data_IF_596241658783
#
_entry.id   IF_596241658783
#
_cell.length_a   1.000
_cell.length_b   1.000
_cell.length_c   1.000
_cell.angle_alpha   90.00
_cell.angle_beta   90.00
_cell.angle_gamma   90.00
#
_symmetry.space_group_name_H-M   'P 1'
#
loop_
_entity.id
_entity.type
_entity.pdbx_description
1 polymer ?
#
# COMPACT_ATOMS: atom_id res chain seq x y z
N UNK A 1 21.96 -38.17 39.27
CA UNK A 1 20.94 -38.67 38.40
C UNK A 1 19.74 -38.26 38.38
N UNK A 2 19.59 -37.44 38.15
CA UNK A 2 17.49 -37.28 37.30
C UNK A 2 17.22 -36.57 35.62
N UNK A 3 16.90 -37.11 35.24
CA UNK A 3 16.77 -36.53 33.62
C UNK A 3 16.12 -35.59 33.21
N UNK A 4 16.90 -35.11 31.62
CA UNK A 4 16.51 -33.73 31.09
C UNK A 4 15.00 -34.17 30.41
N UNK A 5 14.32 -33.54 30.57
CA UNK A 5 12.99 -33.16 29.91
C UNK A 5 13.38 -32.48 28.90
N UNK A 6 13.59 -33.09 27.59
CA UNK A 6 13.35 -32.91 25.78
C UNK A 6 11.99 -32.01 25.88
N UNK A 7 12.02 -30.75 25.47
CA UNK A 7 10.21 -29.86 24.99
C UNK A 7 10.42 -30.08 23.67
N UNK A 8 10.24 -30.70 22.79
CA UNK A 8 9.95 -30.05 21.40
C UNK A 8 9.05 -28.85 20.85
N UNK A 9 9.89 -27.67 20.64
CA UNK A 9 8.82 -26.55 20.35
C UNK A 9 7.27 -27.22 19.36
N UNK A 10 6.26 -26.73 19.43
CA UNK A 10 4.98 -26.83 18.82
C UNK A 10 5.20 -26.07 17.53
N UNK A 11 5.32 -27.14 16.35
CA UNK A 11 5.40 -26.64 14.77
C UNK A 11 4.67 -25.54 14.38
N UNK A 12 3.48 -24.92 15.05
CA UNK A 12 2.95 -23.92 14.15
C UNK A 12 2.47 -22.64 14.97
N UNK A 13 3.62 -22.27 15.30
CA UNK A 13 4.29 -20.99 15.10
C UNK A 13 4.51 -20.70 13.87
N UNK A 14 5.37 -21.22 12.92
CA UNK A 14 6.32 -21.45 11.82
C UNK A 14 4.83 -21.42 11.03
N UNK A 15 3.83 -21.76 11.05
CA UNK A 15 2.75 -21.28 9.78
C UNK A 15 1.85 -20.44 9.90
N UNK A 16 2.18 -19.59 10.93
CA UNK A 16 1.59 -17.78 10.45
C UNK A 16 1.81 -17.14 9.36
N UNK A 17 3.15 -16.96 9.20
CA UNK A 17 4.02 -16.51 8.55
C UNK A 17 3.81 -16.74 7.22
N UNK A 18 3.43 -18.35 7.49
CA UNK A 18 3.25 -19.21 5.79
C UNK A 18 1.21 -18.41 5.12
N UNK A 19 0.24 -18.18 6.42
CA UNK A 19 -0.70 -18.18 6.27
C UNK A 19 -0.93 -16.87 5.07
N UNK A 20 -0.68 -16.23 5.70
CA UNK A 20 -0.60 -14.67 4.41
C UNK A 20 0.53 -14.95 3.10
N UNK A 21 1.59 -16.12 2.71
CA UNK A 21 2.17 -15.97 2.07
C UNK A 21 1.50 -17.77 1.20
N UNK A 22 0.51 -18.27 1.60
CA UNK A 22 0.07 -19.49 0.63
C UNK A 22 -1.24 -18.82 -0.03
N UNK A 23 -1.65 -17.62 0.40
CA UNK A 23 -2.22 -17.04 -0.29
C UNK A 23 -2.10 -16.38 -1.92
N UNK A 24 -0.50 -16.34 -1.84
CA UNK A 24 -0.21 -16.45 -3.32
C UNK A 24 0.21 -17.51 -4.16
N UNK A 25 -0.04 -18.76 -3.08
CA UNK A 25 -0.22 -20.17 -4.32
C UNK A 25 -1.12 -20.96 -4.28
N UNK A 26 -2.29 -20.87 -3.47
CA UNK A 26 -3.63 -21.41 -4.05
C UNK A 26 -4.02 -21.39 -5.58
N UNK A 27 -3.35 -21.57 -6.46
CA UNK A 27 -4.00 -21.72 -7.77
C UNK A 27 -3.81 -22.83 -7.91
N UNK A 28 -3.96 -24.16 -6.81
CA UNK A 28 -4.46 -25.61 -7.47
C UNK A 28 -5.57 -26.57 -6.39
N UNK A 29 -5.76 -25.90 -5.51
CA UNK A 29 -6.53 -26.64 -4.28
C UNK A 29 -8.33 -26.13 -4.57
N UNK A 30 -8.75 -25.48 -5.06
CA UNK A 30 -10.19 -24.71 -5.17
C UNK A 30 -10.66 -25.17 -6.28
N UNK A 31 -10.87 -26.43 -6.80
CA UNK A 31 -11.90 -27.09 -7.93
C UNK A 31 -12.10 -28.26 -7.80
N UNK A 32 -12.65 -28.77 -6.52
CA UNK A 32 -13.60 -29.86 -6.59
C UNK A 32 -14.50 -29.44 -5.57
N UNK A 33 -15.49 -29.98 -5.50
CA UNK A 33 -17.10 -30.04 -4.69
C UNK A 33 -18.13 -29.22 -5.07
N UNK A 34 -19.08 -28.63 -5.45
CA UNK A 34 -19.85 -30.51 -5.50
C UNK A 34 -21.38 -30.29 -7.09
N UNK A 35 -20.61 -31.45 -7.93
CA UNK A 35 -22.12 -31.74 -8.46
C UNK A 35 -22.31 -33.24 -8.11
N UNK A 36 -23.53 -33.42 -7.46
CA UNK A 36 -24.39 -34.69 -7.31
C UNK A 36 -24.87 -34.76 -6.45
N UNK A 37 -26.24 -34.09 -6.40
CA UNK A 37 -27.54 -34.59 -5.75
C UNK A 37 -28.55 -35.00 -6.49
N UNK A 38 -28.20 -36.21 -7.05
CA UNK A 38 -29.57 -36.80 -7.68
C UNK A 38 -30.12 -37.77 -6.42
N UNK A 39 -31.52 -37.01 -6.73
CA UNK A 39 -32.38 -37.57 -5.89
C UNK A 39 -32.57 -39.57 -6.65
N UNK A 40 -32.39 -40.03 -5.96
CA UNK A 40 -33.01 -41.66 -5.69
C UNK A 40 -34.68 -41.81 -5.78
N UNK A 41 -34.89 -42.59 -7.26
CA UNK A 41 -36.50 -43.21 -7.41
C UNK A 41 -35.92 -44.33 -8.54
N UNK A 42 -36.22 -45.75 -7.69
CA UNK A 42 -36.67 -46.87 -8.77
C UNK A 42 -36.41 -46.91 -10.03
N UNK A 43 -35.84 -48.33 -10.30
CA UNK A 43 -35.47 -48.92 -11.84
C UNK A 43 -37.32 -49.42 -11.99
N UNK A 44 -37.30 -49.77 -12.91
CA UNK A 44 -38.35 -50.67 -13.43
C UNK A 44 -37.99 -51.28 -15.10
N UNK A 45 -38.15 -52.67 -15.08
CA UNK A 45 -37.53 -53.25 -16.23
C UNK A 45 -38.40 -52.82 -17.43
N UNK A 46 -37.95 -53.26 -18.79
CA UNK A 46 -38.61 -53.29 -19.97
C UNK A 46 -37.63 -53.30 -21.37
N UNK A 47 -37.90 -54.34 -21.93
CA UNK A 47 -37.34 -54.66 -23.27
C UNK A 47 -37.75 -53.69 -24.34
N UNK A 48 -36.99 -54.00 -25.45
CA UNK A 48 -37.54 -53.51 -26.92
C UNK A 48 -36.81 -53.16 -28.08
N UNK A 49 -36.07 -53.76 -28.74
CA UNK A 49 -35.85 -53.41 -30.36
C UNK A 49 -35.96 -52.46 -31.23
N UNK A 50 -34.87 -52.29 -31.87
CA UNK A 50 -34.59 -52.31 -33.22
C UNK A 50 -34.66 -50.68 -33.87
N UNK A 51 -33.56 -50.70 -34.51
CA UNK A 51 -33.76 -49.67 -35.94
C UNK A 51 -32.78 -48.35 -35.99
N UNK A 52 -31.74 -48.62 -36.98
CA UNK A 52 -30.65 -47.83 -37.81
C UNK A 52 -31.06 -46.50 -38.28
N UNK A 53 -30.30 -45.91 -38.18
CA UNK A 53 -30.62 -44.27 -38.56
C UNK A 53 -29.20 -43.36 -38.69
N UNK A 54 -28.33 -43.42 -39.42
CA UNK A 54 -27.15 -42.38 -39.84
C UNK A 54 -27.89 -41.30 -40.25
N UNK A 55 -27.17 -40.25 -39.32
CA UNK A 55 -27.12 -38.80 -40.09
C UNK A 55 -26.17 -37.79 -39.16
N UNK A 56 -25.37 -37.38 -39.69
CA UNK A 56 -24.24 -36.49 -39.69
C UNK A 56 -25.24 -35.02 -38.87
N UNK A 57 -24.97 -34.85 -37.88
CA UNK A 57 -25.33 -33.61 -37.68
C UNK A 57 -23.78 -32.87 -37.31
N UNK A 58 -23.33 -32.48 -37.83
CA UNK A 58 -21.90 -31.26 -37.46
C UNK A 58 -22.72 -30.29 -36.60
N UNK A 59 -22.64 -30.72 -35.08
CA UNK A 59 -22.58 -30.05 -34.42
C UNK A 59 -21.77 -28.56 -34.20
N UNK A 60 -22.06 -27.11 -34.64
CA UNK A 60 -21.25 -26.19 -34.70
C UNK A 60 -20.91 -26.18 -33.69
N UNK A 61 -19.41 -26.02 -33.30
CA UNK A 61 -19.31 -25.39 -31.57
C UNK A 61 -19.51 -24.24 -31.70
N UNK A 62 -20.66 -23.53 -31.42
CA UNK A 62 -20.71 -22.28 -31.24
C UNK A 62 -19.51 -21.00 -29.89
N UNK A 63 -19.37 -19.82 -30.36
CA UNK A 63 -18.56 -19.02 -30.37
C UNK A 63 -19.08 -18.39 -28.45
N UNK A 64 -19.88 -19.07 -28.17
CA UNK A 64 -20.45 -19.00 -26.74
C UNK A 64 -19.58 -18.91 -25.10
N UNK A 65 -18.61 -19.68 -25.30
CA UNK A 65 -17.73 -19.98 -23.92
C UNK A 65 -17.69 -18.34 -23.34
N UNK A 66 -16.82 -17.55 -23.45
CA UNK A 66 -16.43 -16.63 -22.67
C UNK A 66 -17.58 -15.91 -22.14
N UNK A 67 -18.69 -15.40 -22.69
CA UNK A 67 -19.82 -14.75 -22.17
C UNK A 67 -20.07 -15.31 -20.94
N UNK A 68 -20.89 -16.78 -21.14
CA UNK A 68 -20.78 -17.84 -20.24
C UNK A 68 -20.14 -17.83 -19.04
N UNK A 69 -19.01 -17.83 -18.83
CA UNK A 69 -17.40 -17.54 -18.16
C UNK A 69 -17.90 -16.29 -17.33
N UNK A 70 -17.65 -15.26 -17.99
CA UNK A 70 -17.87 -13.86 -17.50
C UNK A 70 -19.19 -13.82 -16.48
N UNK A 71 -20.16 -13.99 -16.99
CA UNK A 71 -21.35 -13.83 -16.03
C UNK A 71 -21.19 -15.08 -14.97
N UNK A 72 -20.81 -16.09 -15.25
CA UNK A 72 -20.59 -16.76 -13.61
C UNK A 72 -19.74 -16.10 -12.96
N UNK A 73 -18.66 -15.69 -12.89
CA UNK A 73 -17.81 -14.80 -12.51
C UNK A 73 -18.47 -13.56 -11.53
N UNK A 74 -19.28 -13.07 -12.33
CA UNK A 74 -20.11 -12.24 -12.03
C UNK A 74 -21.43 -12.35 -10.99
N UNK A 75 -21.82 -13.65 -11.38
CA UNK A 75 -22.62 -13.91 -10.71
C UNK A 75 -22.11 -14.48 -9.34
N UNK A 76 -21.03 -15.17 -9.24
CA UNK A 76 -19.88 -15.56 -7.95
C UNK A 76 -19.69 -14.30 -6.80
N UNK A 77 -19.27 -13.48 -7.48
CA UNK A 77 -19.34 -12.08 -6.69
C UNK A 77 -20.19 -11.46 -5.78
N UNK A 78 -21.82 -11.39 -7.11
CA UNK A 78 -22.32 -11.51 -5.77
C UNK A 78 -23.56 -12.63 -5.33
N UNK A 79 -22.77 -13.91 -5.01
CA UNK A 79 -23.59 -14.61 -4.19
C UNK A 79 -22.90 -15.18 -3.77
N UNK A 80 -21.49 -14.94 -3.37
CA UNK A 80 -20.38 -14.84 -2.31
C UNK A 80 -20.52 -13.67 -1.38
N UNK A 81 -20.99 -12.33 -1.98
CA UNK A 81 -21.20 -10.86 -1.34
C UNK A 81 -22.51 -11.45 -0.36
N UNK A 82 -23.56 -11.68 -1.01
CA UNK A 82 -25.10 -12.13 -0.48
C UNK A 82 -24.99 -13.25 0.74
N UNK A 83 -24.19 -14.07 0.54
CA UNK A 83 -23.26 -14.90 1.90
C UNK A 83 -22.37 -14.32 2.77
N UNK A 84 -21.54 -13.68 2.46
CA UNK A 84 -20.79 -12.73 3.87
C UNK A 84 -21.40 -12.17 4.19
N UNK A 85 -22.52 -11.20 3.55
CA UNK A 85 -23.92 -10.41 4.54
C UNK A 85 -24.57 -11.33 5.10
N UNK A 86 -24.90 -12.49 4.43
CA UNK A 86 -25.95 -13.07 5.87
C UNK A 86 -24.87 -14.13 7.30
N UNK A 87 -23.73 -14.04 6.87
CA UNK A 87 -23.18 -14.65 7.97
C UNK A 87 -22.67 -13.49 8.62
N UNK A 88 -21.96 -12.60 8.47
CA UNK A 88 -22.19 -11.38 9.37
C UNK A 88 -23.22 -11.07 9.70
N UNK A 89 -24.39 -11.02 9.64
CA UNK A 89 -25.47 -10.93 9.99
C UNK A 89 -25.77 -11.66 11.08
N UNK A 90 -25.37 -12.88 10.84
CA UNK A 90 -25.91 -14.14 11.95
C UNK A 90 -24.33 -14.04 12.90
N UNK A 91 -23.90 -13.45 12.79
CA UNK A 91 -22.87 -13.50 14.02
C UNK A 91 -23.14 -12.30 15.32
N UNK A 92 -24.04 -11.08 14.34
CA UNK A 92 -24.48 -10.05 14.67
C UNK A 92 -25.90 -10.18 15.68
N UNK A 93 -26.76 -11.30 15.50
CA UNK A 93 -28.17 -11.90 15.61
C UNK A 93 -27.50 -12.88 16.86
N UNK A 94 -26.46 -13.76 16.89
CA UNK A 94 -26.73 -15.00 17.41
C UNK A 94 -25.46 -14.65 18.98
N UNK A 95 -24.74 -13.74 18.35
CA UNK A 95 -23.18 -13.61 19.51
C UNK A 95 -23.45 -12.23 19.85
N UNK A 96 -23.57 -11.09 18.72
CA UNK A 96 -23.50 -9.94 19.62
C UNK A 96 -24.31 -9.43 20.37
N UNK A 97 -25.38 -9.33 19.73
CA UNK A 97 -27.11 -9.08 20.70
C UNK A 97 -26.75 -9.55 21.79
N UNK A 98 -27.29 -11.08 21.51
CA UNK A 98 -26.97 -11.70 23.13
C UNK A 98 -25.83 -11.37 24.15
N UNK A 99 -24.92 -11.35 23.70
CA UNK A 99 -23.60 -10.74 24.44
C UNK A 99 -24.16 -9.33 25.07
N UNK A 100 -24.45 -8.46 24.64
CA UNK A 100 -24.60 -6.69 24.99
C UNK A 100 -25.97 -6.97 26.04
N UNK A 101 -27.22 -8.11 25.88
CA UNK A 101 -28.41 -8.53 26.04
C UNK A 101 -28.16 -8.26 27.46
N UNK A 102 -28.89 -7.05 28.51
CA UNK A 102 -29.13 -6.78 29.75
C UNK A 102 -29.37 -8.46 30.67
N UNK A 103 -30.69 -8.86 29.90
CA UNK A 103 -30.73 -10.34 30.25
C UNK A 103 -29.17 -11.44 30.32
N UNK A 104 -28.52 -11.22 29.54
CA UNK A 104 -27.49 -12.47 29.98
C UNK A 104 -26.37 -11.70 30.35
N UNK A 105 -26.34 -10.71 30.68
CA UNK A 105 -24.89 -10.20 31.77
C UNK A 105 -24.49 -10.82 32.85
N UNK A 106 -25.81 -11.36 33.46
CA UNK A 106 -25.28 -12.16 34.53
C UNK A 106 -24.49 -13.69 34.20
N UNK A 107 -24.32 -13.95 32.90
CA UNK A 107 -23.71 -14.95 32.20
C UNK A 107 -22.02 -14.65 31.78
N UNK A 108 -21.75 -13.21 31.58
CA UNK A 108 -21.10 -12.48 31.11
C UNK A 108 -20.01 -11.83 32.44
N UNK A 109 -18.78 -12.74 32.11
CA UNK A 109 -17.61 -12.22 33.08
C UNK A 109 -17.49 -10.65 33.32
N UNK A 110 -16.89 -10.39 34.78
CA UNK A 110 -17.24 -9.06 35.14
C UNK A 110 -16.03 -8.08 34.09
N UNK A 111 -15.14 -8.40 34.02
CA UNK A 111 -14.04 -8.04 33.28
C UNK A 111 -14.29 -7.38 31.25
N UNK A 112 -15.31 -8.27 31.18
CA UNK A 112 -15.55 -8.79 29.35
C UNK A 112 -16.79 -7.74 29.36
N UNK A 113 -17.72 -7.55 30.33
CA UNK A 113 -19.25 -6.18 29.85
C UNK A 113 -18.47 -5.53 29.30
N UNK A 114 -19.36 -4.64 28.55
CA UNK A 114 -18.96 -3.62 27.93
C UNK A 114 -17.59 -3.93 26.78
N UNK A 115 -17.02 -4.76 26.90
CA UNK A 115 -15.82 -5.09 25.94
C UNK A 115 -16.33 -6.12 24.62
N UNK A 116 -17.50 -5.63 23.92
CA UNK A 116 -18.16 -6.72 22.77
C UNK A 116 -17.21 -5.90 21.51
N UNK A 117 -16.81 -4.21 21.35
CA UNK A 117 -15.99 -4.12 20.71
C UNK A 117 -14.40 -4.44 20.28
N UNK A 118 -14.18 -4.61 21.71
CA UNK A 118 -13.01 -5.61 21.52
C UNK A 118 -13.05 -6.94 20.97
N UNK A 119 -13.92 -7.61 21.49
CA UNK A 119 -14.17 -9.12 21.41
C UNK A 119 -14.80 -9.27 19.40
N UNK A 120 -15.92 -8.93 19.21
CA UNK A 120 -16.09 -9.24 18.16
C UNK A 120 -15.61 -8.00 16.96
N UNK A 121 -14.70 -6.84 17.33
CA UNK A 121 -14.70 -5.94 16.16
C UNK A 121 -15.55 -4.91 15.93
N UNK A 122 -15.40 -4.27 15.13
CA UNK A 122 -16.91 -3.35 14.16
C UNK A 122 -17.35 -4.57 13.15
N UNK A 123 -17.78 -5.40 13.57
CA UNK A 123 -19.02 -6.38 12.55
C UNK A 123 -20.27 -5.70 12.24
N UNK A 124 -20.95 -4.68 13.76
CA UNK A 124 -21.94 -4.30 12.98
C UNK A 124 -21.76 -3.21 11.92
N UNK A 125 -20.56 -2.47 11.94
CA UNK A 125 -20.24 -1.09 11.08
C UNK A 125 -19.95 -2.16 9.56
N UNK A 126 -19.29 -3.16 9.70
CA UNK A 126 -18.99 -3.72 8.35
C UNK A 126 -20.38 -4.98 7.88
N UNK A 127 -21.35 -5.28 8.59
CA UNK A 127 -22.40 -5.63 7.76
C UNK A 127 -23.08 -4.57 7.36
N UNK A 128 -23.30 -3.63 8.28
CA UNK A 128 -24.30 -2.14 7.41
C UNK A 128 -22.93 -1.65 6.20
N UNK A 129 -21.96 -1.26 6.19
CA UNK A 129 -21.53 -1.63 4.96
C UNK A 129 -21.75 -1.89 3.52
N UNK A 130 -21.53 -3.52 4.04
CA UNK A 130 -21.87 -4.38 2.74
C UNK A 130 -23.25 -4.82 2.43
N UNK A 131 -24.38 -4.95 3.65
CA UNK A 131 -25.35 -4.62 3.31
C UNK A 131 -26.33 -3.75 2.84
N UNK A 132 -26.32 -2.24 3.56
CA UNK A 132 -26.66 -1.25 2.58
C UNK A 132 -26.36 -0.75 1.81
N UNK A 133 -24.91 -0.91 1.77
CA UNK A 133 -24.51 0.35 -0.12
C UNK A 133 -23.67 -0.83 -0.50
N UNK A 134 -22.62 -1.24 -0.18
CA UNK A 134 -21.74 -2.43 -1.21
C UNK A 134 -22.76 -3.69 -2.11
N UNK A 135 -23.49 -4.19 -1.58
CA UNK A 135 -24.39 -5.29 -1.98
C UNK A 135 -25.28 -5.11 -2.78
N UNK A 136 -26.16 -3.60 -2.24
CA UNK A 136 -27.36 -2.74 -3.28
C UNK A 136 -26.39 -2.30 -3.96
N UNK A 137 -25.35 -1.48 -4.01
CA UNK A 137 -24.68 -1.20 -5.26
C UNK A 137 -24.36 -2.20 -6.49
N UNK A 138 -24.23 -3.14 -6.02
CA UNK A 138 -23.61 -4.78 -7.05
C UNK A 138 -25.08 -5.33 -7.69
N UNK A 139 -26.01 -5.56 -6.91
CA UNK A 139 -27.37 -5.47 -7.49
C UNK A 139 -27.95 -4.41 -8.44
N UNK A 140 -27.49 -3.55 -8.36
CA UNK A 140 -28.14 -2.44 -8.77
C UNK A 140 -27.51 -2.18 -10.56
N UNK A 141 -25.74 -2.10 -10.34
CA UNK A 141 -25.23 -2.65 -11.49
C UNK A 141 -25.25 -3.73 -12.25
N UNK A 142 -25.90 -4.88 -11.88
CA UNK A 142 -26.84 -5.88 -12.58
C UNK A 142 -25.07 -6.41 -13.25
N UNK A 143 -25.15 -7.01 -14.31
CA UNK A 143 -24.48 -7.41 -15.16
C UNK A 143 -23.17 -6.68 -16.00
N UNK A 144 -23.43 -5.23 -15.26
CA UNK A 144 -22.20 -4.06 -16.33
C UNK A 144 -21.52 -4.23 -15.36
N UNK A 145 -20.26 -4.41 -16.22
CA UNK A 145 -18.50 -4.68 -15.58
C UNK A 145 -18.38 -3.06 -15.13
N UNK A 146 -18.73 -2.26 -15.70
CA UNK A 146 -18.24 -0.36 -15.62
C UNK A 146 -18.86 -0.48 -14.40
N UNK A 147 -19.84 -0.93 -14.36
CA UNK A 147 -20.65 0.00 -12.85
C UNK A 147 -20.09 -1.18 -11.41
N UNK A 148 -20.35 -2.54 -11.58
CA UNK A 148 -18.89 -3.31 -10.64
C UNK A 148 -17.50 -2.57 -10.26
N UNK A 149 -16.58 -2.54 -11.24
CA UNK A 149 -15.75 -1.41 -11.26
C UNK A 149 -16.18 -0.41 -10.58
N UNK A 150 -17.04 1.21 -10.68
CA UNK A 150 -16.94 1.80 -9.98
C UNK A 150 -17.49 1.75 -8.56
N UNK A 151 -18.52 0.65 -8.44
CA UNK A 151 -18.66 0.73 -6.97
C UNK A 151 -17.20 0.03 -5.99
N UNK A 152 -16.28 -0.31 -6.25
CA UNK A 152 -15.10 -0.54 -5.81
C UNK A 152 -14.49 0.47 -5.62
N UNK A 153 -14.36 1.25 -6.78
CA UNK A 153 -13.84 2.83 -6.46
C UNK A 153 -14.14 4.01 -5.45
N UNK A 154 -15.69 3.83 -5.84
CA UNK A 154 -16.03 4.73 -4.68
C UNK A 154 -16.11 4.43 -3.40
N UNK A 155 -16.73 3.04 -3.03
CA UNK A 155 -16.14 2.64 -2.07
C UNK A 155 -14.99 2.59 -1.47
N UNK A 156 -13.84 2.41 -2.17
CA UNK A 156 -12.05 2.29 -1.68
C UNK A 156 -11.73 2.48 0.04
N UNK A 157 -12.32 4.70 -0.31
CA UNK A 157 -12.21 4.97 1.29
C UNK A 157 -12.47 4.07 2.04
N UNK A 158 -14.34 3.79 2.25
CA UNK A 158 -14.58 3.04 3.22
C UNK A 158 -13.96 1.40 3.46
N UNK A 159 -14.12 0.86 2.60
CA UNK A 159 -12.94 -0.05 2.36
C UNK A 159 -12.26 -0.56 3.42
N UNK A 160 -11.24 0.62 3.08
CA UNK A 160 -9.99 0.88 4.12
C UNK A 160 -9.82 1.52 5.61
N UNK A 161 -10.89 1.91 5.75
CA UNK A 161 -11.40 2.61 6.68
C UNK A 161 -12.29 1.43 7.79
N UNK A 162 -12.69 0.63 7.28
CA UNK A 162 -13.72 -0.30 7.86
C UNK A 162 -12.77 -1.18 7.87
N UNK A 163 -11.73 -1.94 7.45
CA UNK A 163 -11.17 -3.22 7.51
C UNK A 163 -9.95 -3.00 8.01
N UNK A 164 -9.07 -1.52 8.39
CA UNK A 164 -8.67 -1.47 9.00
C UNK A 164 -8.48 -1.46 10.27
N UNK A 165 -9.58 -1.03 10.82
CA UNK A 165 -10.28 -1.04 12.21
C UNK A 165 -10.03 -2.57 12.90
N UNK A 166 -10.76 -3.16 11.76
CA UNK A 166 -11.28 -4.87 11.89
C UNK A 166 -10.03 -5.16 12.15
N UNK A 167 -9.18 -5.30 11.26
CA UNK A 167 -7.74 -5.73 11.53
C UNK A 167 -6.70 -5.66 12.62
N UNK A 168 -6.78 -4.26 12.78
CA UNK A 168 -6.44 -3.99 13.97
C UNK A 168 -6.41 -4.60 15.33
N UNK A 169 -7.94 -4.53 15.26
CA UNK A 169 -8.55 -5.17 16.64
C UNK A 169 -8.75 -6.91 16.47
N UNK A 170 -8.61 -7.59 15.54
CA UNK A 170 -8.21 -9.30 15.47
C UNK A 170 -7.61 -9.89 16.71
N UNK A 171 -6.25 -9.44 16.33
CA UNK A 171 -5.34 -10.37 17.32
C UNK A 171 -5.87 -9.88 18.68
N UNK A 172 -6.73 -8.87 19.44
CA UNK A 172 -6.74 -8.19 20.38
C UNK A 172 -8.15 -9.32 20.84
N UNK A 173 -8.88 -9.39 20.09
CA UNK A 173 -9.95 -9.92 20.38
C UNK A 173 -9.90 -11.25 20.84
N UNK A 174 -8.75 -12.00 19.59
CA UNK A 174 -8.30 -13.45 19.83
C UNK A 174 -7.75 -13.88 20.61
N UNK A 175 -6.53 -12.72 21.66
CA UNK A 175 -6.07 -12.87 23.02
C UNK A 175 -6.82 -12.96 23.96
N UNK A 176 -8.17 -12.26 24.12
CA UNK A 176 -9.35 -12.04 24.98
C UNK A 176 -9.88 -13.35 24.71
N UNK A 177 -10.39 -13.76 23.97
CA UNK A 177 -10.99 -15.21 23.67
C UNK A 177 -10.34 -15.74 24.16
N UNK A 178 -8.79 -16.37 24.16
CA UNK A 178 -8.24 -17.46 24.75
C UNK A 178 -7.87 -17.33 25.88
N UNK A 179 -7.98 -16.60 26.40
CA UNK A 179 -7.79 -15.99 28.23
C UNK A 179 -8.64 -16.45 28.67
N UNK A 180 -10.14 -16.46 28.64
CA UNK A 180 -11.34 -17.09 28.54
C UNK A 180 -11.58 -17.82 28.67
N UNK A 181 -10.68 -19.35 27.46
CA UNK A 181 -10.89 -20.58 27.38
C UNK A 181 -10.87 -21.51 28.93
N UNK A 182 -10.30 -21.05 29.93
CA UNK A 182 -10.12 -21.67 30.80
C UNK A 182 -11.18 -21.27 32.15
N UNK A 183 -11.90 -20.16 31.96
CA UNK A 183 -13.32 -19.70 32.42
C UNK A 183 -14.40 -20.22 31.93
N UNK A 184 -15.02 -21.66 32.69
CA UNK A 184 -15.88 -21.93 31.97
C UNK A 184 -17.56 -21.19 32.12
N UNK A 185 -17.69 -19.98 32.07
CA UNK A 185 -18.69 -19.83 32.30
C UNK A 185 -18.71 -18.64 30.33
N UNK A 186 -17.73 -18.06 30.16
CA UNK A 186 -18.02 -17.26 28.43
C UNK A 186 -17.99 -18.77 27.39
N UNK A 187 -16.81 -19.49 28.02
CA UNK A 187 -16.80 -20.22 26.86
C UNK A 187 -18.27 -21.33 26.79
N UNK A 188 -19.12 -21.61 27.98
CA UNK A 188 -20.56 -21.69 27.81
C UNK A 188 -21.59 -21.28 27.34
N UNK A 189 -21.24 -19.84 27.74
CA UNK A 189 -22.06 -18.92 26.61
C UNK A 189 -21.89 -18.79 24.99
N UNK A 190 -20.65 -18.88 24.49
CA UNK A 190 -20.67 -19.40 23.30
C UNK A 190 -20.82 -20.12 22.68
N UNK A 191 -20.69 -21.70 23.45
CA UNK A 191 -21.23 -22.73 22.66
C UNK A 191 -22.84 -23.15 22.67
N UNK A 192 -23.07 -22.53 23.67
CA UNK A 192 -24.70 -22.00 23.36
C UNK A 192 -25.21 -21.23 22.31
N UNK A 193 -24.01 -19.73 21.99
CA UNK A 193 -24.88 -18.86 20.59
C UNK A 193 -24.52 -20.09 19.81
N UNK A 194 -23.60 -20.39 19.70
CA UNK A 194 -23.11 -21.50 18.15
C UNK A 194 -23.89 -22.75 18.22
N UNK A 195 -24.75 -22.91 19.50
CA UNK A 195 -25.69 -24.08 19.18
C UNK A 195 -27.02 -23.92 18.48
N UNK A 196 -27.66 -22.25 18.91
CA UNK A 196 -28.83 -21.55 18.78
C UNK A 196 -28.88 -20.69 17.32
N UNK A 197 -27.46 -20.82 16.90
CA UNK A 197 -26.91 -20.17 15.43
C UNK A 197 -26.89 -21.36 14.81
N UNK A 198 -26.98 -22.51 14.54
CA UNK A 198 -26.63 -23.93 14.02
C UNK A 198 -25.30 -24.09 13.20
N UNK A 199 -24.13 -23.17 13.43
CA UNK A 199 -23.03 -22.86 13.37
C UNK A 199 -21.91 -24.43 13.30
N UNK A 200 -22.03 -25.25 12.18
CA UNK A 200 -20.83 -26.09 11.99
C UNK A 200 -19.56 -25.73 12.54
N UNK A 201 -18.93 -24.56 12.65
CA UNK A 201 -17.56 -23.82 13.09
C UNK A 201 -17.97 -23.62 14.23
N UNK A 202 -16.49 -23.25 15.39
CA UNK A 202 -16.40 -22.37 15.85
C UNK A 202 -16.44 -20.62 15.74
N UNK A 203 -17.06 -19.56 16.35
CA UNK A 203 -17.01 -18.53 16.34
C UNK A 203 -15.57 -18.07 15.58
N UNK A 204 -14.37 -18.35 16.03
CA UNK A 204 -13.16 -17.80 15.09
C UNK A 204 -12.82 -17.90 14.13
N UNK A 205 -13.57 -19.11 13.68
CA UNK A 205 -13.80 -19.35 12.27
C UNK A 205 -14.39 -18.01 11.17
N UNK A 206 -16.05 -17.59 12.10
CA UNK A 206 -17.01 -16.95 11.50
C UNK A 206 -16.25 -15.46 11.60
N UNK A 207 -14.95 -15.32 12.59
CA UNK A 207 -14.46 -13.79 13.15
C UNK A 207 -13.58 -13.87 11.72
N UNK A 208 -12.84 -14.61 11.30
CA UNK A 208 -11.72 -14.83 10.37
C UNK A 208 -12.28 -14.67 9.01
N UNK A 209 -13.60 -14.54 8.81
CA UNK A 209 -14.26 -14.15 7.10
C UNK A 209 -14.20 -12.82 6.92
N UNK A 210 -14.15 -11.78 7.57
CA UNK A 210 -13.64 -10.17 6.94
C UNK A 210 -12.59 -9.90 6.36
N UNK A 211 -11.55 -11.39 6.99
CA UNK A 211 -10.30 -10.76 6.63
C UNK A 211 -9.93 -11.03 5.07
N UNK A 212 -10.73 -12.65 5.15
CA UNK A 212 -10.90 -13.05 3.56
C UNK A 212 -11.50 -12.96 2.85
N UNK A 213 -12.70 -11.88 3.15
CA UNK A 213 -13.63 -11.12 1.92
C UNK A 213 -12.80 -10.33 1.40
N UNK A 214 -11.77 -9.07 2.03
CA UNK A 214 -11.34 -8.18 1.57
C UNK A 214 -10.41 -8.70 0.69
N UNK A 215 -9.69 -10.03 0.71
CA UNK A 215 -8.27 -10.69 -0.18
C UNK A 215 -9.34 -11.18 -1.27
N UNK A 216 -10.52 -11.71 -1.30
CA UNK A 216 -10.95 -12.42 -2.14
C UNK A 216 -11.74 -11.38 -3.37
N UNK A 217 -11.88 -10.08 -3.20
CA UNK A 217 -12.28 -9.23 -3.96
C UNK A 217 -11.27 -9.31 -5.45
N UNK A 218 -9.90 -8.87 -5.00
CA UNK A 218 -8.79 -9.17 -6.14
C UNK A 218 -8.69 -10.20 -6.87
N UNK A 219 -9.10 -11.14 -6.26
CA UNK A 219 -9.39 -12.94 -7.21
C UNK A 219 -10.70 -12.78 -8.24
N UNK A 220 -11.92 -12.36 -7.32
CA UNK A 220 -13.05 -11.96 -8.40
C UNK A 220 -12.35 -11.06 -9.75
N UNK A 221 -12.09 -10.10 -9.53
CA UNK A 221 -11.83 -9.29 -9.97
C UNK A 221 -10.91 -9.32 -10.97
N UNK A 222 -9.87 -10.53 -11.03
CA UNK A 222 -8.67 -11.32 -11.46
C UNK A 222 -9.94 -11.96 -12.76
N UNK A 223 -10.81 -12.63 -11.96
CA UNK A 223 -11.52 -13.68 -13.30
C UNK A 223 -12.46 -12.88 -13.93
N UNK A 224 -13.13 -11.71 -13.82
CA UNK A 224 -13.86 -10.79 -14.71
C UNK A 224 -12.73 -10.40 -15.31
N UNK A 225 -11.36 -10.06 -15.20
CA UNK A 225 -10.69 -9.69 -16.29
C UNK A 225 -10.36 -10.38 -17.29
N UNK A 226 -9.96 -11.88 -17.31
CA UNK A 226 -9.87 -12.84 -17.78
C UNK A 226 -10.80 -12.71 -18.75
N UNK A 227 -12.58 -12.62 -18.52
CA UNK A 227 -13.11 -12.87 -19.92
C UNK A 227 -13.77 -12.06 -20.11
N UNK A 228 -13.71 -10.66 -19.30
CA UNK A 228 -14.46 -9.60 -20.16
C UNK A 228 -13.68 -8.66 -21.60
N UNK A 229 -14.81 -8.13 -21.87
CA UNK A 229 -14.24 -7.69 -23.66
C UNK A 229 -13.00 -6.57 -23.55
N UNK A 230 -12.68 -6.20 -24.41
CA UNK A 230 -10.75 -5.33 -24.49
C UNK A 230 -11.31 -3.97 -23.67
N UNK A 231 -12.75 -3.44 -24.20
CA UNK A 231 -13.01 -2.55 -23.64
C UNK A 231 -13.34 -1.56 -22.21
N UNK A 232 -13.42 -2.86 -21.81
CA UNK A 232 -14.02 -2.91 -20.09
C UNK A 232 -12.41 -3.41 -19.90
N UNK A 233 -11.68 -3.96 -19.78
CA UNK A 233 -9.83 -3.94 -19.52
C UNK A 233 -9.73 -3.24 -18.51
N UNK A 234 -9.59 -1.67 -19.25
CA UNK A 234 -9.30 -0.61 -18.60
C UNK A 234 -10.03 -0.23 -16.83
N UNK A 235 -10.98 -0.95 -16.82
CA UNK A 235 -12.05 0.10 -15.99
C UNK A 235 -10.95 -1.38 -14.91
N UNK A 236 -11.24 -2.26 -15.46
CA UNK A 236 -11.16 -4.00 -14.11
C UNK A 236 -9.83 -3.58 -13.71
N UNK A 237 -8.73 -3.01 -14.94
CA UNK A 237 -7.06 -2.97 -14.26
C UNK A 237 -6.88 -1.65 -13.25
N UNK A 238 -8.16 -0.67 -13.27
CA UNK A 238 -8.14 0.72 -12.41
C UNK A 238 -8.51 -0.34 -10.98
N UNK A 239 -10.01 -1.09 -11.28
CA UNK A 239 -10.53 -0.96 -10.18
C UNK A 239 -9.43 -2.37 -9.27
N UNK A 240 -8.69 -3.28 -10.02
CA UNK A 240 -8.10 -4.20 -9.48
C UNK A 240 -6.65 -3.71 -8.95
N UNK A 241 -6.23 -2.81 -9.42
CA UNK A 241 -5.19 -1.64 -9.24
C UNK A 241 -5.53 -1.16 -7.55
N UNK A 242 -6.29 -0.36 -7.73
CA UNK A 242 -6.78 -0.42 -6.56
C UNK A 242 -7.41 -0.93 -5.31
N UNK A 243 -7.92 -2.07 -5.70
CA UNK A 243 -7.76 -3.21 -4.22
C UNK A 243 -6.63 -3.75 -3.82
N UNK A 244 -5.74 -4.08 -5.14
CA UNK A 244 -4.37 -4.69 -4.65
C UNK A 244 -3.46 -3.10 -3.47
N UNK A 245 -3.66 -2.25 -3.76
CA UNK A 245 -3.17 -1.52 -3.18
C UNK A 245 -3.99 -0.97 -1.63
N UNK A 246 -5.02 -1.17 -1.64
CA UNK A 246 -5.83 -0.98 -0.78
C UNK A 246 -5.14 -2.52 0.57
N UNK A 247 -5.24 -3.27 -0.20
CA UNK A 247 -4.81 -4.62 0.67
C UNK A 247 -2.74 -4.28 0.61
N UNK A 248 -2.51 -3.88 0.37
CA UNK A 248 -1.12 -3.16 0.51
C UNK A 248 -1.25 -2.62 1.73
N UNK A 249 -1.91 -1.36 1.32
CA UNK A 249 -2.12 -0.42 2.70
C UNK A 249 -2.47 -1.08 4.17
N UNK A 250 -3.44 -2.41 3.77
CA UNK A 250 -3.98 -2.71 5.15
C UNK A 250 -3.07 -3.53 5.46
N UNK A 251 -2.17 -4.39 4.97
CA UNK A 251 -1.26 -5.40 5.40
C UNK A 251 0.16 -4.34 6.18
N UNK A 252 0.32 -2.95 5.59
CA UNK A 252 1.36 -2.19 6.17
C UNK A 252 0.89 -1.66 7.13
N UNK A 253 -0.24 -1.44 7.87
CA UNK A 253 -0.97 -0.78 8.56
C UNK A 253 -0.88 -2.11 9.60
N UNK A 254 -1.32 -3.24 9.54
CA UNK A 254 -1.47 -4.09 10.47
C UNK A 254 0.07 -5.16 10.82
N UNK A 255 0.72 -4.53 10.09
CA UNK A 255 2.11 -5.49 10.48
C UNK A 255 2.72 -4.05 11.03
N UNK A 256 2.12 -3.02 11.93
CA UNK A 256 1.58 -1.88 12.94
C UNK A 256 2.86 -1.59 13.67
N UNK A 257 3.78 -1.36 13.14
CA UNK A 257 5.11 -1.21 13.77
C UNK A 257 5.25 -0.97 15.28
N UNK A 258 5.70 -2.33 16.14
CA UNK A 258 5.79 -1.64 17.59
C UNK A 258 6.89 -0.82 17.47
N UNK A 259 6.61 0.46 17.25
CA UNK A 259 7.74 1.47 17.61
C UNK A 259 7.35 2.21 18.75
N UNK A 260 8.32 1.58 19.82
CA UNK A 260 8.73 2.42 20.58
C UNK A 260 9.50 3.68 21.12
N UNK A 261 9.24 4.72 21.42
CA UNK A 261 9.82 5.83 21.95
C UNK A 261 10.01 6.95 21.18
N UNK A 262 8.50 6.49 19.76
CA UNK A 262 8.68 7.66 19.03
C UNK A 262 7.70 8.87 19.92
N UNK A 263 8.59 10.54 19.66
CA UNK A 263 7.50 11.54 20.91
C UNK A 263 6.88 12.00 19.60
N UNK A 264 5.40 11.55 19.56
CA UNK A 264 4.41 12.01 18.25
C UNK A 264 3.10 10.78 17.68
N UNK A 265 2.24 11.41 17.28
CA UNK A 265 1.33 10.48 17.16
C UNK A 265 1.45 9.80 15.64
N UNK A 266 1.72 8.39 15.27
CA UNK A 266 2.19 7.62 13.99
C UNK A 266 1.05 7.78 13.71
N UNK A 267 -0.49 8.06 14.29
CA UNK A 267 -1.63 8.04 12.96
C UNK A 267 -1.24 9.14 12.30
N UNK A 268 -1.05 10.88 13.22
CA UNK A 268 -0.89 11.61 12.15
C UNK A 268 0.35 11.99 11.26
N UNK A 269 1.29 11.16 10.97
CA UNK A 269 2.18 11.17 10.52
C UNK A 269 2.16 10.52 9.03
N UNK A 270 0.80 9.99 8.59
CA UNK A 270 0.23 9.32 7.58
C UNK A 270 0.62 7.79 7.38
N UNK A 271 0.18 7.90 6.06
CA UNK A 271 0.53 5.77 5.92
C UNK A 271 1.59 6.21 5.74
N UNK A 272 2.39 4.72 6.12
CA UNK A 272 3.71 3.76 5.82
C UNK A 272 3.30 3.43 4.31
N UNK A 273 4.70 4.05 3.65
CA UNK A 273 4.51 3.85 2.17
C UNK A 273 5.73 2.98 1.81
N UNK A 274 7.17 2.84 2.83
CA UNK A 274 8.01 1.74 2.45
C UNK A 274 8.88 1.52 4.00
N UNK A 275 9.14 0.38 4.02
CA UNK A 275 9.83 -0.15 5.15
C UNK A 275 11.00 -1.16 4.97
N UNK A 276 12.41 -1.07 4.85
CA UNK A 276 13.61 -1.70 5.20
C UNK A 276 14.42 -2.28 5.78
N UNK A 277 14.92 -2.93 6.47
CA UNK A 277 16.22 -2.86 7.03
C UNK A 277 17.22 -2.29 6.38
N UNK A 278 18.42 -1.40 6.73
CA UNK A 278 19.42 -0.59 6.14
C UNK A 278 20.47 -0.48 7.02
N UNK A 279 21.67 -0.22 5.96
CA UNK A 279 23.48 0.07 6.72
C UNK A 279 22.92 1.76 6.67
N UNK A 280 23.56 2.26 7.83
CA UNK A 280 22.89 4.06 8.04
C UNK A 280 24.70 4.37 8.56
N UNK A 281 25.27 5.24 7.55
CA UNK A 281 26.46 6.21 7.49
C UNK A 281 26.10 7.52 8.34
N UNK A 282 26.16 7.65 9.38
CA UNK A 282 25.76 9.29 9.92
C UNK A 282 26.88 9.87 9.53
N UNK A 283 27.10 11.23 9.38
CA UNK A 283 28.30 12.19 8.93
C UNK A 283 27.78 13.46 8.94
N UNK A 284 28.95 14.05 9.36
CA UNK A 284 28.28 16.32 9.70
C UNK A 284 28.81 16.31 7.84
N UNK A 285 27.97 17.31 6.99
CA UNK A 285 27.69 17.81 6.05
C UNK A 285 29.24 18.64 6.30
N UNK A 286 30.16 19.32 7.38
CA UNK A 286 31.12 19.79 6.93
C UNK A 286 32.38 19.04 6.66
N UNK A 287 32.36 17.91 7.32
CA UNK A 287 33.51 17.09 7.04
C UNK A 287 33.44 15.78 6.30
N UNK A 288 32.54 15.49 5.95
CA UNK A 288 32.48 14.48 5.03
C UNK A 288 32.81 12.95 5.39
N UNK A 289 33.27 12.97 6.79
CA UNK A 289 34.03 11.62 7.09
C UNK A 289 32.22 11.07 7.51
N UNK A 290 32.21 9.82 6.85
CA UNK A 290 31.83 8.55 7.53
C UNK A 290 31.84 7.82 9.00
N UNK A 291 30.84 8.11 9.89
CA UNK A 291 30.82 7.00 11.21
C UNK A 291 30.34 5.94 10.68
N UNK A 292 31.18 5.01 12.04
CA UNK A 292 30.38 3.76 11.73
C UNK A 292 29.13 2.80 11.14
N UNK A 293 28.77 2.35 10.35
CA UNK A 293 27.68 1.88 9.78
C UNK A 293 26.57 0.88 11.39
N UNK A 294 25.74 1.65 11.08
CA UNK A 294 24.26 1.19 12.31
C UNK A 294 23.18 0.78 11.39
N UNK A 295 23.14 -0.74 11.68
CA UNK A 295 22.11 -1.50 11.11
C UNK A 295 20.49 -0.73 11.48
N UNK A 296 19.47 -0.06 11.13
CA UNK A 296 18.36 0.22 11.60
C UNK A 296 17.54 0.03 10.52
N UNK A 297 16.12 -0.48 11.28
CA UNK A 297 14.76 -0.22 10.32
C UNK A 297 14.27 1.29 9.83
N UNK A 298 14.04 1.64 8.45
CA UNK A 298 13.72 2.73 8.09
C UNK A 298 11.97 2.34 7.47
N UNK A 299 11.40 3.47 8.44
CA UNK A 299 9.78 3.52 8.05
C UNK A 299 9.82 4.82 7.06
N UNK A 300 9.39 4.99 6.34
CA UNK A 300 8.84 5.96 5.05
C UNK A 300 7.70 5.98 5.53
N UNK A 301 6.99 7.20 5.99
CA UNK A 301 5.42 7.88 6.03
C UNK A 301 5.59 8.69 4.85
N UNK A 302 3.99 9.11 4.89
CA UNK A 302 3.71 10.44 3.92
C UNK A 302 4.23 11.77 4.87
N UNK A 303 3.98 11.63 6.08
CA UNK A 303 5.18 12.94 7.34
C UNK A 303 6.40 12.82 7.75
N UNK A 304 6.90 11.89 7.66
CA UNK A 304 8.50 11.90 7.61
C UNK A 304 9.32 10.57 7.42
N UNK A 305 10.48 10.33 7.77
CA UNK A 305 11.18 9.28 7.29
C UNK A 305 11.36 8.78 8.71
N UNK A 306 11.75 7.50 9.48
CA UNK A 306 12.03 7.02 11.12
C UNK A 306 13.07 6.45 10.77
N UNK A 307 14.09 6.22 11.88
CA UNK A 307 14.81 5.48 11.63
C UNK A 307 14.81 4.63 13.65
N UNK A 308 14.53 3.44 12.66
CA UNK A 308 14.36 2.60 14.46
C UNK A 308 15.56 1.24 14.40
N UNK A 309 15.90 0.72 15.60
CA UNK A 309 16.36 0.06 15.81
C UNK A 309 15.52 -1.56 16.59
N UNK A 310 15.70 -2.58 15.26
CA UNK A 310 14.90 -3.57 15.81
C UNK A 310 15.37 -4.26 17.17
N UNK A 311 14.72 -4.76 17.83
CA UNK A 311 14.70 -5.20 18.95
C UNK A 311 14.01 -6.72 18.92
N UNK A 312 14.10 -7.40 19.51
CA UNK A 312 13.10 -8.65 19.81
C UNK A 312 13.36 -8.74 21.47
N UNK A 313 12.07 -9.15 21.51
CA UNK A 313 11.86 -9.31 23.45
C UNK A 313 11.15 -10.74 23.63
N UNK A 314 11.85 -11.06 24.55
CA UNK A 314 11.41 -12.84 24.91
C UNK A 314 9.95 -12.12 25.60
N UNK A 315 9.00 -11.94 24.48
CA UNK A 315 7.63 -11.81 25.35
C UNK A 315 6.50 -12.91 24.39
N UNK A 316 5.78 -13.71 24.84
CA UNK A 316 4.85 -14.63 23.90
C UNK A 316 3.85 -14.16 22.88
N UNK A 317 3.73 -12.70 22.57
CA UNK A 317 3.09 -12.21 22.20
C UNK A 317 3.34 -10.69 20.75
N UNK A 318 4.83 -10.54 21.33
CA UNK A 318 5.69 -10.32 20.18
C UNK A 318 6.92 -10.01 20.01
N UNK A 319 7.32 -11.07 19.49
CA UNK A 319 8.54 -11.56 18.93
C UNK A 319 9.93 -10.45 19.21
N UNK A 320 9.16 -9.40 18.29
CA UNK A 320 10.10 -8.06 17.47
C UNK A 320 9.49 -6.85 17.71
N UNK A 321 10.31 -5.61 18.36
CA UNK A 321 9.31 -4.52 18.01
C UNK A 321 10.34 -3.17 17.69
N UNK A 322 10.42 -2.29 17.52
CA UNK A 322 11.02 -1.20 16.87
C UNK A 322 11.60 -0.40 18.01
N UNK A 323 12.39 0.37 18.56
CA UNK A 323 12.73 1.06 19.21
C UNK A 323 13.62 2.57 18.40
N UNK A 324 12.59 3.55 18.36
CA UNK A 324 12.97 4.89 18.14
C UNK A 324 14.18 5.06 17.87
N UNK A 325 14.89 6.08 17.10
CA UNK A 325 16.28 7.01 17.47
C UNK A 325 16.46 8.00 16.90
N UNK A 326 15.79 8.79 16.02
CA UNK A 326 15.53 10.00 14.99
C UNK A 326 14.66 9.48 14.22
N UNK A 327 14.13 11.27 13.57
CA UNK A 327 13.39 11.35 12.40
C UNK A 327 13.39 12.31 11.60
N UNK A 328 13.62 12.64 10.54
CA UNK A 328 13.47 13.45 9.78
C UNK A 328 11.82 13.94 9.02
N UNK A 329 11.34 15.27 9.42
CA UNK A 329 10.14 15.06 8.77
C UNK A 329 10.02 15.71 7.40
N UNK A 330 8.83 15.21 6.89
CA UNK A 330 8.98 15.28 4.90
C UNK A 330 9.04 16.60 4.84
N UNK A 331 8.43 18.01 6.03
CA UNK A 331 8.95 18.54 5.12
C UNK A 331 9.92 19.73 5.15
N UNK A 332 11.31 19.25 5.61
CA UNK A 332 12.54 19.00 5.93
C UNK A 332 13.34 17.71 5.25
N UNK A 333 12.68 16.85 4.75
CA UNK A 333 13.93 16.09 4.17
C UNK A 333 13.96 15.94 2.84
N UNK A 334 15.76 16.46 2.73
CA UNK A 334 16.18 16.11 1.59
C UNK A 334 16.74 14.92 1.34
N UNK A 335 17.16 14.51 -0.23
CA UNK A 335 17.64 13.04 -0.57
C UNK A 335 18.12 13.34 -1.54
N UNK A 336 19.80 12.45 -2.23
CA UNK A 336 20.42 12.11 -2.81
C UNK A 336 20.46 11.02 -3.78
N UNK A 337 20.03 10.88 -4.86
CA UNK A 337 20.16 9.31 -5.65
C UNK A 337 21.06 8.49 -5.61
N UNK A 338 22.42 9.29 -5.62
CA UNK A 338 23.64 8.67 -5.55
C UNK A 338 24.43 9.42 -4.30
N UNK A 339 25.58 8.58 -3.43
CA UNK A 339 26.55 8.62 -2.68
C UNK A 339 27.80 8.68 -3.52
N UNK A 340 28.78 9.66 -3.05
CA UNK A 340 29.66 10.28 -3.40
C UNK A 340 30.70 8.60 -2.74
N UNK A 341 30.18 7.68 -1.92
CA UNK A 341 31.01 6.93 -1.52
C UNK A 341 30.62 5.55 -2.44
N UNK A 342 29.80 5.39 -2.77
CA UNK A 342 28.69 3.99 -3.59
C UNK A 342 27.79 4.16 -4.69
N UNK A 343 27.54 3.65 -5.64
CA UNK A 343 26.68 3.72 -6.25
C UNK A 343 25.51 2.74 -5.92
N UNK A 344 25.62 1.95 -4.86
CA UNK A 344 24.65 1.34 -4.76
C UNK A 344 24.02 1.83 -3.04
N UNK A 345 24.70 3.28 -2.82
CA UNK A 345 24.04 3.68 -1.65
C UNK A 345 23.46 5.39 -1.99
N UNK A 346 22.48 5.60 -1.16
CA UNK A 346 22.17 7.55 -1.57
C UNK A 346 21.79 7.87 -0.02
N UNK A 347 21.96 9.03 -0.49
CA UNK A 347 22.00 10.26 0.91
C UNK A 347 20.79 10.95 1.12
N UNK A 348 20.45 10.90 3.00
CA UNK A 348 18.81 11.87 3.20
C UNK A 348 20.05 12.62 4.28
N UNK A 349 19.21 13.60 4.55
CA UNK A 349 19.20 14.74 5.32
C UNK A 349 18.55 15.38 5.62
N UNK A 350 18.22 16.13 7.22
CA UNK A 350 17.24 17.07 7.42
C UNK A 350 18.06 18.45 6.98
N UNK A 351 17.35 19.18 6.11
CA UNK A 351 17.50 20.37 5.94
C UNK A 351 18.11 21.52 6.82
N UNK A 352 17.53 21.37 7.89
CA UNK A 352 17.48 21.82 9.59
C UNK A 352 18.72 22.05 10.15
N UNK A 353 19.51 20.90 9.80
CA UNK A 353 20.66 19.93 10.86
C UNK A 353 21.31 19.97 10.03
N UNK A 354 22.72 19.60 10.54
CA UNK A 354 23.98 19.83 9.75
C UNK A 354 24.48 18.31 9.75
N UNK A 355 23.80 17.27 9.76
CA UNK A 355 23.83 16.25 10.35
C UNK A 355 23.25 15.73 8.99
N UNK A 356 23.72 14.28 8.54
CA UNK A 356 23.22 14.04 7.42
C UNK A 356 23.63 12.44 7.26
N UNK A 357 23.11 11.33 6.71
CA UNK A 357 23.13 10.22 6.49
C UNK A 357 22.46 9.38 5.38
N UNK A 358 24.15 8.41 5.05
CA UNK A 358 24.26 7.90 3.68
C UNK A 358 23.24 6.54 4.21
N UNK A 359 22.44 5.83 3.15
CA UNK A 359 21.83 4.47 3.53
C UNK A 359 22.29 3.83 2.57
N UNK A 360 22.36 2.61 3.11
CA UNK A 360 22.60 0.98 1.82
C UNK A 360 21.56 0.63 1.83
N UNK A 361 21.18 0.26 1.58
CA UNK A 361 19.59 -0.90 1.25
C UNK A 361 20.63 -2.77 0.74
N UNK A 362 19.05 -3.54 0.86
CA UNK A 362 19.80 -4.95 1.29
C UNK A 362 20.20 -5.28 -0.34
N UNK A 363 19.94 -4.54 -1.16
CA UNK A 363 20.26 -4.97 -2.99
C UNK A 363 19.66 -3.67 -3.80
N UNK A 364 19.99 -3.55 -5.16
CA UNK A 364 19.96 -2.73 -5.53
C UNK A 364 18.21 -2.50 -6.17
N UNK A 365 17.47 -3.35 -5.82
CA UNK A 365 15.85 -3.42 -6.49
C UNK A 365 15.41 -2.62 -5.41
N UNK A 366 15.75 -2.76 -4.13
CA UNK A 366 15.23 -2.13 -2.82
C UNK A 366 15.73 -0.59 -3.06
N UNK A 367 17.03 -0.43 -3.21
CA UNK A 367 17.37 0.98 -3.55
C UNK A 367 16.94 1.74 -4.46
N UNK A 368 16.35 1.13 -5.88
CA UNK A 368 15.57 1.82 -6.80
C UNK A 368 14.23 2.15 -6.12
N UNK A 369 13.61 1.23 -5.50
CA UNK A 369 11.93 1.52 -4.70
C UNK A 369 11.87 2.49 -3.63
N UNK A 370 13.34 2.80 -3.06
CA UNK A 370 13.58 4.24 -2.04
C UNK A 370 13.62 5.36 -2.52
N UNK A 371 14.47 5.12 -4.14
CA UNK A 371 14.85 6.43 -4.47
C UNK A 371 13.15 7.07 -5.25
N UNK A 372 12.66 5.56 -5.89
CA UNK A 372 11.05 6.26 -6.47
C UNK A 372 10.71 6.74 -5.65
N UNK A 373 10.24 5.92 -4.43
CA UNK A 373 9.42 6.41 -3.44
C UNK A 373 9.72 8.02 -2.79
N UNK A 374 10.64 8.14 -2.51
CA UNK A 374 11.55 9.67 -2.23
C UNK A 374 11.02 10.97 -2.92
N UNK A 375 11.59 10.39 -4.37
CA UNK A 375 10.86 11.35 -5.27
C UNK A 375 9.14 11.53 -5.21
N UNK A 376 8.38 10.88 -5.44
CA UNK A 376 7.21 10.58 -5.12
C UNK A 376 6.85 12.06 -3.62
N UNK A 377 7.31 11.43 -2.51
CA UNK A 377 6.34 12.28 -1.32
C UNK A 377 7.50 13.93 -1.37
N UNK A 378 8.68 14.02 -1.92
CA UNK A 378 9.33 14.97 -1.54
C UNK A 378 8.87 15.37 -2.89
N UNK A 379 8.54 15.12 -3.85
CA UNK A 379 7.89 16.18 -5.05
C UNK A 379 6.57 16.45 -5.09
N UNK A 380 5.94 15.94 -4.52
CA UNK A 380 4.73 16.24 -3.65
C UNK A 380 4.40 17.44 -3.23
N UNK A 381 5.62 17.38 -2.19
CA UNK A 381 5.95 18.69 -1.50
C UNK A 381 6.13 19.83 -2.08
N UNK A 382 7.05 19.87 -3.32
CA UNK A 382 7.89 20.79 -4.22
C UNK A 382 6.47 21.46 -4.72
N UNK A 383 5.79 20.47 -5.38
CA UNK A 383 4.28 21.37 -6.20
C UNK A 383 3.46 21.79 -5.54
N UNK A 384 3.46 21.33 -4.06
CA UNK A 384 2.16 21.83 -3.38
C UNK A 384 3.14 23.24 -2.77
N UNK A 385 4.22 23.57 -2.51
CA UNK A 385 4.59 24.71 -2.06
C UNK A 385 4.70 25.87 -3.39
N UNK A 386 5.05 25.63 -4.43
CA UNK A 386 4.88 26.39 -5.69
C UNK A 386 3.66 26.65 -6.21
N UNK A 387 2.16 25.87 -5.70
CA UNK A 387 1.05 26.27 -5.69
C UNK A 387 1.17 27.30 -4.94
N UNK A 388 1.06 26.75 -3.52
CA UNK A 388 1.15 28.05 -2.26
C UNK A 388 1.72 29.71 -2.84
N UNK A 389 3.25 29.87 -3.17
CA UNK A 389 3.74 30.27 -3.71
C UNK A 389 3.48 31.05 -5.04
N UNK A 390 2.68 30.88 -6.03
CA UNK A 390 1.87 31.10 -6.91
C UNK A 390 0.52 31.77 -6.72
N UNK A 391 -0.09 31.35 -5.57
CA UNK A 391 -1.52 32.13 -5.03
C UNK A 391 -1.25 33.50 -4.25
N UNK A 392 0.52 33.28 -3.74
CA UNK A 392 0.44 34.33 -2.89
C UNK A 392 1.47 35.53 -3.55
N UNK A 393 1.44 35.45 -5.10
CA UNK A 393 2.20 36.51 -6.00
C UNK A 393 0.94 38.10 -6.17
N UNK A 394 1.34 38.82 -5.38
CA UNK A 394 0.49 40.03 -5.48
C UNK A 394 0.54 40.52 -7.37
N UNK A 395 -0.82 40.20 -7.17
CA UNK A 395 -0.84 40.80 -8.68
C UNK A 395 -0.86 42.29 -9.03
N UNK A 396 0.46 42.75 -9.63
CA UNK A 396 0.59 44.22 -10.00
C UNK A 396 -0.85 44.97 -10.54
N UNK A 397 -1.35 45.51 -10.05
CA UNK A 397 -1.94 46.72 -10.04
C UNK A 397 -1.92 47.20 -11.81
N UNK A 398 -2.85 46.81 -12.33
CA UNK A 398 -2.99 47.39 -13.73
C UNK A 398 -4.34 48.63 -13.24
N UNK A 399 -3.15 49.68 -13.31
CA UNK A 399 -4.88 50.99 -13.34
C UNK A 399 -3.83 51.98 -12.99
N UNK A 400 -4.22 53.46 -13.51
CA UNK A 400 -4.77 53.95 -14.59
C UNK A 400 -4.17 54.98 -15.75
N UNK A 401 -4.58 55.01 -16.95
CA UNK A 401 -4.58 56.26 -17.62
C UNK A 401 -5.49 55.47 -19.47
N UNK A 402 -6.93 54.89 -18.85
CA UNK A 402 -7.94 56.42 -19.76
C UNK A 402 -7.49 56.42 -21.59
N UNK A 403 -8.63 55.94 -21.56
CA UNK A 403 -9.38 56.45 -23.12
C UNK A 403 -8.99 57.18 -24.26
N UNK A 404 -9.02 55.81 -25.16
CA UNK A 404 -9.39 56.38 -26.74
C UNK A 404 -8.60 57.80 -27.98
N UNK A 405 -7.99 57.19 -28.43
CA UNK A 405 -8.58 57.45 -29.60
C UNK A 405 -7.78 57.36 -30.91
N UNK A 406 -7.93 56.86 -32.04
CA UNK A 406 -7.12 56.19 -33.45
C UNK A 406 -7.02 57.20 -34.10
N UNK A 407 -6.14 56.73 -34.97
CA UNK A 407 -5.64 57.41 -36.61
C UNK A 407 -4.36 58.52 -36.35
N UNK A 408 -3.30 58.17 -36.91
CA UNK A 408 -3.19 58.18 -38.13
C UNK A 408 -1.94 59.63 -38.37
N UNK A 409 -0.70 59.37 -38.94
CA UNK A 409 -0.01 60.25 -40.02
C UNK A 409 0.87 61.22 -39.60
N UNK A 410 1.94 61.06 -40.35
CA UNK A 410 3.58 61.90 -40.54
C UNK A 410 4.00 63.05 -39.92
N UNK A 411 5.30 62.43 -39.52
CA UNK A 411 6.83 63.27 -39.90
C UNK A 411 6.92 64.63 -38.97
N UNK A 412 8.22 64.55 -38.63
CA UNK A 412 9.44 65.65 -38.81
C UNK A 412 9.62 66.63 -37.85
N UNK A 413 10.27 66.16 -37.41
CA UNK A 413 11.71 67.41 -37.43
C UNK A 413 11.73 68.80 -36.45
N UNK A 414 12.49 68.84 -35.93
CA UNK A 414 13.40 70.13 -35.29
C UNK A 414 12.75 70.51 -34.02
N UNK A 415 13.05 71.56 -33.37
CA UNK A 415 14.82 71.89 -33.47
C UNK A 415 15.45 72.27 -32.22
N UNK A 416 16.12 72.56 -31.00
CA UNK A 416 16.85 73.22 -30.00
C UNK A 416 15.86 73.90 -29.20
N UNK A 417 16.21 74.23 -28.16
CA UNK A 417 18.13 74.55 -27.48
C UNK A 417 17.83 75.54 -26.29
N UNK A 418 19.00 75.30 -25.57
CA UNK A 418 18.82 76.23 -24.42
C UNK A 418 17.71 77.02 -23.44
N UNK A 419 18.13 76.97 -22.21
CA UNK A 419 19.54 77.13 -21.63
C UNK A 419 19.20 77.72 -20.15
N UNK A 420 20.51 77.59 -18.97
CA UNK A 420 20.16 78.96 -17.91
C UNK A 420 19.23 78.72 -16.91
N UNK A 421 19.75 78.76 -15.71
CA UNK A 421 20.58 79.14 -14.52
C UNK A 421 20.36 78.56 -13.47
N UNK A 422 21.87 78.29 -12.75
CA UNK A 422 22.14 78.60 -11.43
C UNK A 422 21.19 78.74 -10.11
N UNK A 423 21.88 78.09 -8.97
CA UNK A 423 23.05 77.68 -8.40
C UNK A 423 23.55 77.55 -7.10
N UNK A 424 24.66 77.05 -6.48
CA UNK A 424 25.21 77.18 -5.22
C UNK A 424 25.06 75.62 -4.20
N UNK A 425 26.15 75.26 -4.24
CA UNK A 425 27.61 75.09 -3.56
C UNK A 425 28.03 75.18 -2.23
N UNK A 426 28.58 73.31 -2.47
CA UNK A 426 30.01 73.56 -1.49
C UNK A 426 30.55 71.85 -2.09
N UNK A 427 31.42 71.97 -2.48
CA UNK A 427 32.38 70.74 -2.22
C UNK A 427 33.63 71.48 -1.42
N UNK A 428 35.19 70.73 -1.11
CA UNK A 428 35.60 69.31 -1.54
C UNK A 428 36.24 68.09 -0.47
N UNK A 429 36.38 67.03 -0.85
CA UNK A 429 37.56 66.52 -1.25
C UNK A 429 37.63 65.13 -1.49
N UNK A 430 38.39 64.77 -2.61
CA UNK A 430 38.71 63.65 -3.15
C UNK A 430 38.21 62.58 -3.98
N UNK A 431 38.36 62.75 -4.75
CA UNK A 431 39.57 61.52 -5.91
C UNK A 431 39.38 59.73 -5.81
N UNK A 432 39.47 59.24 -6.74
CA UNK A 432 39.19 59.32 -8.03
C UNK A 432 38.56 58.09 -8.17
N UNK A 433 38.12 58.12 -10.10
CA UNK A 433 38.36 57.41 -11.27
C UNK A 433 38.99 55.02 -11.01
N UNK A 434 37.48 54.90 -11.99
CA UNK A 434 37.45 54.80 -13.24
C UNK A 434 36.45 53.37 -13.77
N UNK A 435 35.64 53.56 -14.58
CA UNK A 435 34.68 52.44 -15.03
C UNK A 435 35.13 52.42 -16.51
N UNK A 436 35.22 51.88 -17.48
CA UNK A 436 33.76 50.62 -17.54
C UNK A 436 34.06 49.28 -18.09
N UNK A 437 32.67 48.64 -17.82
CA UNK A 437 32.29 47.95 -19.43
C UNK A 437 33.81 46.92 -19.86
N UNK A 438 32.78 45.86 -20.74
CA UNK A 438 31.59 45.03 -20.98
C UNK A 438 31.96 43.92 -21.53
N UNK A 439 31.22 42.67 -22.12
CA UNK A 439 31.23 42.25 -23.76
C UNK A 439 31.42 40.74 -23.24
N UNK A 440 29.99 39.92 -23.10
CA UNK A 440 30.03 38.58 -24.09
C UNK A 440 30.57 38.39 -24.92
N UNK A 441 31.20 37.31 -25.54
CA UNK A 441 30.09 36.85 -26.34
C UNK A 441 30.26 35.36 -26.45
N UNK A 442 29.63 34.93 -27.67
CA UNK A 442 28.75 33.50 -27.86
C UNK A 442 29.63 32.44 -28.69
N UNK A 443 29.49 31.59 -28.42
CA UNK A 443 29.30 30.11 -29.35
C UNK A 443 30.53 29.83 -29.93
N UNK A 444 30.72 28.08 -30.03
CA UNK A 444 30.82 26.61 -31.22
C UNK A 444 32.11 25.82 -30.31
N UNK A 445 31.77 24.69 -30.95
CA UNK A 445 33.06 24.08 -30.36
C UNK A 445 33.67 23.37 -31.97
N UNK A 446 35.15 23.15 -32.01
CA UNK A 446 35.59 22.27 -33.01
C UNK A 446 37.11 21.58 -32.45
N UNK A 447 36.65 20.01 -32.27
CA UNK A 447 37.80 19.38 -32.38
C UNK A 447 39.09 19.37 -33.20
N UNK A 448 40.00 18.90 -32.59
CA UNK A 448 41.37 18.43 -33.42
C UNK A 448 41.87 17.15 -32.43
N UNK A 449 42.09 15.92 -33.50
CA UNK A 449 43.08 15.12 -33.89
C UNK A 449 44.82 15.21 -33.01
N UNK A 450 45.49 14.30 -31.89
CA UNK A 450 46.47 13.65 -32.58
C UNK A 450 47.22 12.74 -31.41
N UNK A 451 46.73 11.48 -31.94
CA UNK A 451 47.78 10.11 -30.86
C UNK A 451 49.29 10.37 -31.41
N UNK A 452 50.22 9.47 -31.01
CA UNK A 452 50.31 8.14 -31.04
C UNK A 452 51.27 7.21 -29.89
N UNK A 453 50.46 5.87 -30.38
CA UNK A 453 51.57 4.29 -29.85
C UNK A 453 52.12 4.28 -29.02
N UNK A 454 52.09 3.30 -28.36
CA UNK A 454 52.57 1.98 -28.04
C UNK A 454 51.76 0.46 -27.89
N UNK A 455 51.77 -0.08 -28.43
CA UNK A 455 50.97 -1.32 -28.92
C UNK A 455 51.76 -2.71 -28.03
N UNK A 456 51.26 -3.19 -27.51
CA UNK A 456 51.44 -4.86 -27.37
C UNK A 456 50.55 -5.27 -26.75
N UNK A 457 49.50 -6.68 -27.47
CA UNK A 457 49.10 -7.89 -27.35
C UNK A 457 49.37 -8.49 -26.40
N UNK A 458 48.40 -9.66 -25.67
CA UNK A 458 47.57 -10.38 -26.22
C UNK A 458 46.92 -11.44 -25.22
N UNK A 459 45.08 -11.57 -25.27
CA UNK A 459 44.85 -12.74 -25.05
C UNK A 459 45.03 -13.97 -23.84
N UNK A 460 44.15 -14.22 -23.61
CA UNK A 460 43.26 -15.41 -23.43
C UNK A 460 42.40 -15.67 -21.95
N UNK A 461 41.80 -16.21 -22.47
CA UNK A 461 40.19 -16.81 -21.68
C UNK A 461 40.70 -17.24 -19.87
N UNK A 462 39.57 -17.10 -19.11
CA UNK A 462 38.98 -17.86 -18.01
C UNK A 462 37.45 -18.32 -17.45
N UNK A 463 37.66 -20.02 -17.66
CA UNK A 463 36.47 -20.54 -17.70
C UNK A 463 35.47 -20.31 -16.47
N UNK A 464 34.34 -20.79 -16.55
CA UNK A 464 33.34 -21.22 -15.75
C UNK A 464 33.75 -22.16 -14.73
N UNK A 465 33.77 -22.43 -13.73
CA UNK A 465 33.47 -23.97 -12.76
C UNK A 465 33.03 -24.04 -11.95
N UNK A 466 31.59 -24.38 -11.71
CA UNK A 466 30.98 -25.06 -10.43
C UNK A 466 31.34 -25.70 -9.39
N UNK A 467 31.03 -25.53 -8.17
CA UNK A 467 31.33 -26.33 -7.18
C UNK A 467 29.94 -27.26 -6.38
N UNK A 468 30.24 -28.40 -6.45
CA UNK A 468 29.51 -29.27 -6.07
C UNK A 468 30.11 -29.65 -5.09
N UNK A 469 29.47 -30.35 -3.83
CA UNK A 469 29.95 -30.60 -2.21
C UNK A 469 30.49 -31.84 -2.08
N UNK A 470 31.01 -32.21 -1.08
CA UNK A 470 30.82 -33.79 -1.12
C UNK A 470 30.81 -33.65 1.01
N UNK A 471 30.01 -35.08 0.80
CA UNK A 471 29.68 -35.45 2.74
C UNK A 471 30.41 -36.07 3.23
N UNK A 472 30.65 -36.26 4.41
CA UNK A 472 30.82 -37.15 5.66
C UNK A 472 32.07 -36.99 6.22
N UNK A 473 31.70 -36.67 7.58
CA UNK A 473 33.28 -37.26 8.50
C UNK A 473 33.24 -37.21 9.64
#
# INVERSE_FOLDING_TARGET
MRKAKSWSAPANVIRQTRQIEVLRNSREDAFICGKDAECGIGNGYGSGASGGGSSNASATVGSDQPTSLLNFAITELVNTEQTYVRELQSIVDFYIRPFEAPENEHLIAIHLRNRSDILFGNIPDLLNFHSDYLLADFLTAGNSIIEICRCFLNHRNKFLQLYHRYCQNKPLGESLRREQQPDGAVAKFFAECQKRAGHPLPLSAYLLKPVQRITKYQLLLKEIHRHCADQAKPHVDEALSSMLDLLAQLNTAMHQLHIAGFVGDLNQIGPLRLQNECDIYAFKKRTRRLNKAQRRHLFLFDGGLLFCKKRSQSLPYASEYYEHKLSIPTCSLGFSETSKSSSARFEVWDETKSEAFVVQPVDESARIKWIQRLYRIVGERVTHRDRLSQQHRPARPQSWASTVSTDSIRSSDTTTDSSVVDGNGNNPSGICCSSPSSGSPIFVAAISDEDPDNNISAVDQLQTRSYSCPESG
#
